data_IF_151784095025
#
_entry.id   IF_151784095025
#
_cell.length_a   1.000
_cell.length_b   1.000
_cell.length_c   1.000
_cell.angle_alpha   90.00
_cell.angle_beta   90.00
_cell.angle_gamma   90.00
#
_symmetry.space_group_name_H-M   'P 1'
#
loop_
_entity.id
_entity.type
_entity.pdbx_description
1 polymer ?
#
# COMPACT_ATOMS: atom_id res chain seq x y z
N UNK A 1 -41.21 -15.41 -15.18
CA UNK A 1 -40.55 -16.55 -14.44
C UNK A 1 -39.52 -15.94 -13.72
N UNK A 2 -39.30 -15.41 -12.79
CA UNK A 2 -38.25 -14.75 -12.02
C UNK A 2 -37.61 -15.70 -11.39
N UNK A 3 -36.47 -16.75 -11.34
CA UNK A 3 -35.83 -17.33 -10.72
C UNK A 3 -35.03 -16.28 -9.57
N UNK A 4 -36.22 -17.07 -8.50
CA UNK A 4 -35.25 -16.60 -7.02
C UNK A 4 -33.55 -17.31 -6.97
N UNK A 5 -32.91 -16.42 -6.95
CA UNK A 5 -31.51 -17.12 -6.16
C UNK A 5 -31.74 -17.59 -4.72
N UNK A 6 -31.18 -18.62 -4.59
CA UNK A 6 -31.66 -19.37 -3.28
C UNK A 6 -30.22 -18.27 -2.46
N UNK A 7 -30.88 -18.10 -0.71
CA UNK A 7 -29.83 -17.12 -0.26
C UNK A 7 -28.42 -17.87 0.35
N UNK A 8 -28.60 -19.08 0.07
CA UNK A 8 -27.59 -20.32 0.32
C UNK A 8 -26.61 -20.05 -0.44
N UNK A 9 -26.84 -19.72 -1.95
CA UNK A 9 -25.79 -19.23 -3.13
C UNK A 9 -25.17 -17.93 -2.66
N UNK A 10 -26.12 -17.31 -2.13
CA UNK A 10 -25.44 -15.77 -1.67
C UNK A 10 -24.53 -15.50 -0.40
N UNK A 11 -24.93 -16.29 0.19
CA UNK A 11 -24.17 -16.55 1.40
C UNK A 11 -23.27 -17.25 1.17
N UNK A 12 -23.18 -18.71 0.29
CA UNK A 12 -21.66 -19.25 -0.27
C UNK A 12 -20.94 -18.26 -1.14
N UNK A 13 -21.42 -17.23 -1.88
CA UNK A 13 -20.13 -16.09 -1.87
C UNK A 13 -19.63 -15.42 -0.93
N UNK A 14 -20.26 -14.82 -0.21
CA UNK A 14 -19.90 -14.24 0.84
C UNK A 14 -18.37 -14.60 1.34
N UNK A 15 -18.92 -15.90 1.72
CA UNK A 15 -17.65 -16.49 2.49
C UNK A 15 -16.64 -17.22 1.80
N UNK A 16 -16.43 -16.88 0.76
CA UNK A 16 -15.61 -17.17 -0.30
C UNK A 16 -14.63 -16.40 -0.53
N UNK A 17 -15.20 -14.92 -0.53
CA UNK A 17 -14.18 -14.07 -0.72
C UNK A 17 -13.08 -13.89 0.17
N UNK A 18 -12.30 -14.55 -0.24
CA UNK A 18 -10.77 -14.47 0.50
C UNK A 18 -10.32 -12.93 0.52
N UNK A 19 -10.36 -12.66 1.91
CA UNK A 19 -9.43 -10.90 2.21
C UNK A 19 -7.88 -10.84 0.98
N UNK A 20 -8.02 -10.21 0.58
CA UNK A 20 -6.75 -10.21 -0.64
C UNK A 20 -5.80 -9.06 0.48
N UNK A 21 -4.55 -9.17 0.78
CA UNK A 21 -3.54 -8.78 1.61
C UNK A 21 -2.55 -8.18 1.49
N UNK A 22 -1.58 -7.08 1.31
CA UNK A 22 -1.01 -6.41 0.89
C UNK A 22 -0.15 -5.83 2.08
N UNK A 23 0.82 -6.11 2.37
CA UNK A 23 1.88 -5.72 3.04
C UNK A 23 3.41 -4.17 2.56
N UNK A 24 3.23 -3.46 3.17
CA UNK A 24 3.89 -2.25 2.67
C UNK A 24 4.77 -2.24 3.92
N UNK A 25 5.98 -2.93 2.78
CA UNK A 25 7.18 -2.70 3.88
C UNK A 25 8.03 -1.39 3.67
N UNK A 26 7.57 -0.21 5.02
CA UNK A 26 8.32 1.10 5.39
C UNK A 26 9.37 1.03 5.71
N UNK A 27 9.99 2.30 5.57
CA UNK A 27 11.91 1.66 6.09
C UNK A 27 12.68 3.12 5.08
N UNK A 28 13.76 3.47 5.76
CA UNK A 28 14.55 4.03 4.85
C UNK A 28 15.77 2.75 4.73
N UNK A 29 16.42 3.47 3.49
CA UNK A 29 17.95 2.86 3.02
C UNK A 29 18.19 2.46 4.06
N UNK A 30 19.14 0.96 3.96
CA UNK A 30 20.04 0.15 5.10
C UNK A 30 19.07 0.06 6.65
N UNK A 31 17.61 0.23 6.82
CA UNK A 31 17.09 -0.16 7.93
C UNK A 31 17.02 -1.71 7.63
N UNK A 32 17.06 -2.81 6.85
CA UNK A 32 16.77 -3.88 7.04
C UNK A 32 15.77 -4.27 6.29
N UNK A 33 14.92 -3.57 5.16
CA UNK A 33 13.77 -3.38 4.54
C UNK A 33 13.88 -4.70 3.33
N UNK A 34 15.17 -4.30 2.89
CA UNK A 34 15.24 -5.71 1.92
C UNK A 34 15.66 -7.04 2.77
N UNK A 35 15.98 -7.63 3.86
CA UNK A 35 15.98 -8.79 4.68
C UNK A 35 14.36 -8.88 5.23
N UNK A 36 13.73 -7.89 5.46
CA UNK A 36 12.25 -7.86 5.93
C UNK A 36 11.37 -8.13 4.56
N UNK A 37 11.77 -8.03 3.82
CA UNK A 37 11.14 -8.49 2.39
C UNK A 37 11.46 -9.60 1.63
N UNK A 38 12.72 -10.10 1.66
CA UNK A 38 13.26 -11.46 1.90
C UNK A 38 12.34 -12.31 2.75
N UNK A 39 12.45 -12.19 4.17
CA UNK A 39 11.10 -12.84 4.56
C UNK A 39 10.43 -13.47 4.56
N UNK A 40 9.61 -12.42 4.15
CA UNK A 40 7.97 -12.05 3.88
C UNK A 40 7.54 -12.84 2.64
N UNK A 41 8.55 -13.23 1.69
CA UNK A 41 8.58 -13.83 0.77
C UNK A 41 8.72 -15.46 0.95
N UNK A 42 9.69 -15.56 1.61
CA UNK A 42 9.73 -17.05 1.59
C UNK A 42 8.49 -17.40 2.66
N UNK A 43 8.00 -16.47 3.11
CA UNK A 43 6.84 -17.03 3.81
C UNK A 43 5.91 -17.12 3.21
N UNK A 44 6.07 -16.88 1.65
CA UNK A 44 4.74 -16.90 0.84
C UNK A 44 4.05 -15.59 0.12
N UNK A 45 4.44 -14.42 0.72
CA UNK A 45 4.16 -13.42 0.18
C UNK A 45 4.64 -13.17 -1.28
N UNK A 46 3.86 -12.93 -2.23
CA UNK A 46 4.51 -12.47 -3.76
C UNK A 46 5.31 -11.12 -3.35
N UNK A 47 6.32 -11.00 -4.48
CA UNK A 47 6.58 -9.61 -4.13
C UNK A 47 6.63 -9.08 -6.06
N UNK A 48 6.26 -9.90 -7.19
CA UNK A 48 5.89 -9.16 -8.48
C UNK A 48 6.89 -10.08 -8.66
N UNK A 49 6.77 -9.73 -10.23
CA UNK A 49 7.96 -10.46 -11.27
C UNK A 49 9.20 -9.95 -11.48
N UNK A 50 9.10 -8.30 -11.45
CA UNK A 50 10.53 -7.55 -11.89
C UNK A 50 10.78 -6.90 -10.97
N UNK A 51 12.31 -7.69 -10.18
CA UNK A 51 12.82 -7.34 -9.40
C UNK A 51 13.83 -6.31 -9.87
N UNK A 52 14.43 -5.66 -8.85
CA UNK A 52 15.77 -4.90 -9.54
C UNK A 52 16.58 -6.07 -8.80
N UNK A 53 18.00 -5.71 -9.90
CA UNK A 53 18.83 -6.95 -10.16
C UNK A 53 19.66 -6.54 -8.71
N UNK A 54 20.07 -7.80 -8.09
CA UNK A 54 21.34 -7.21 -6.96
C UNK A 54 22.45 -5.90 -7.83
N UNK A 55 23.31 -5.28 -6.51
CA UNK A 55 24.45 -4.61 -6.94
C UNK A 55 25.58 -4.51 -6.23
N UNK A 56 26.49 -4.02 -6.24
CA UNK A 56 27.91 -4.01 -6.00
C UNK A 56 27.78 -3.89 -3.99
N UNK A 57 26.61 -2.79 -3.71
CA UNK A 57 26.29 -2.20 -2.28
C UNK A 57 25.07 -3.25 -1.79
N UNK A 58 24.68 -3.82 -2.40
CA UNK A 58 23.45 -5.06 -1.82
C UNK A 58 23.53 -6.38 -2.57
N UNK A 59 24.53 -6.87 -2.55
CA UNK A 59 24.76 -8.78 -3.25
C UNK A 59 23.60 -9.29 -3.01
N UNK A 60 22.69 -9.20 -1.92
CA UNK A 60 21.62 -10.17 -1.77
C UNK A 60 20.07 -9.41 -2.47
N UNK A 61 20.42 -8.55 -3.31
CA UNK A 61 19.52 -8.11 -3.79
C UNK A 61 18.39 -6.85 -3.45
N UNK A 62 18.07 -6.18 -3.79
CA UNK A 62 17.14 -5.16 -3.46
C UNK A 62 15.89 -5.36 -2.71
N UNK A 63 15.18 -6.38 -3.52
CA UNK A 63 13.75 -6.60 -3.38
C UNK A 63 12.92 -6.01 -3.99
N UNK A 64 12.72 -5.10 -4.81
CA UNK A 64 12.07 -3.87 -5.00
C UNK A 64 11.39 -4.23 -6.29
N UNK A 65 10.06 -3.40 -6.74
CA UNK A 65 9.81 -4.17 -7.62
C UNK A 65 10.03 -2.84 -8.82
N UNK A 66 10.90 -3.04 -9.85
CA UNK A 66 11.37 -1.96 -10.95
C UNK A 66 10.72 -1.22 -11.53
N UNK A 67 9.43 -1.79 -11.58
CA UNK A 67 8.31 -0.67 -12.04
C UNK A 67 7.63 0.26 -11.28
N UNK A 68 7.48 -0.17 -9.47
CA UNK A 68 7.16 0.23 -8.50
C UNK A 68 8.44 1.62 -8.62
N UNK A 69 9.52 1.55 -8.36
CA UNK A 69 10.51 2.56 -8.17
C UNK A 69 10.35 3.38 -8.94
N UNK A 70 10.24 3.02 -10.65
CA UNK A 70 10.67 4.16 -11.46
C UNK A 70 9.04 4.66 -12.08
N UNK A 71 8.10 4.30 -11.33
CA UNK A 71 6.73 5.67 -11.01
C UNK A 71 6.95 6.43 -10.18
N UNK A 72 7.65 6.10 -8.60
CA UNK A 72 8.21 6.42 -7.31
C UNK A 72 9.07 7.93 -7.94
N UNK A 73 10.56 7.33 -8.67
CA UNK A 73 11.29 8.50 -9.48
C UNK A 73 10.09 9.08 -10.07
N UNK A 74 9.42 9.00 -11.21
CA UNK A 74 8.69 9.60 -11.85
C UNK A 74 7.71 10.93 -11.01
N UNK A 75 7.18 10.77 -10.28
CA UNK A 75 6.13 10.95 -9.64
C UNK A 75 7.55 12.02 -8.52
N UNK A 76 8.20 11.98 -8.22
CA UNK A 76 8.81 12.66 -7.16
C UNK A 76 9.78 13.75 -8.34
N UNK A 77 9.87 13.57 -9.28
CA UNK A 77 10.86 14.80 -10.50
C UNK A 77 9.36 15.13 -10.74
N UNK A 78 8.32 14.78 -11.60
CA UNK A 78 7.03 15.66 -11.80
C UNK A 78 7.55 16.62 -9.96
N UNK A 79 7.23 16.19 -9.28
CA UNK A 79 6.75 17.02 -7.97
C UNK A 79 8.02 18.22 -7.53
N UNK A 80 8.99 18.37 -8.64
CA UNK A 80 10.18 19.08 -8.01
C UNK A 80 10.67 18.59 -7.25
N UNK A 81 11.31 17.33 -6.77
CA UNK A 81 11.70 16.31 -5.99
C UNK A 81 12.68 15.07 -6.50
N UNK A 82 13.68 14.75 -5.17
CA UNK A 82 14.17 13.63 -5.94
C UNK A 82 14.66 12.49 -4.33
N UNK A 83 14.78 11.44 -4.82
CA UNK A 83 14.45 10.25 -3.82
C UNK A 83 15.35 10.45 -2.19
N UNK A 84 16.62 11.29 -2.29
CA UNK A 84 17.47 11.81 -1.32
C UNK A 84 16.63 13.29 -0.80
N UNK A 85 15.64 13.84 -1.18
CA UNK A 85 15.53 15.14 -0.65
C UNK A 85 14.59 14.83 0.82
N UNK A 86 14.93 15.67 1.98
CA UNK A 86 14.25 15.74 2.98
C UNK A 86 13.03 16.72 3.20
N UNK A 87 12.79 17.73 1.77
CA UNK A 87 12.03 18.34 1.79
C UNK A 87 10.92 17.70 1.63
N UNK A 88 9.83 18.02 2.90
CA UNK A 88 8.42 17.81 2.62
C UNK A 88 7.61 17.89 1.29
N UNK A 89 6.70 17.04 0.78
CA UNK A 89 5.98 16.96 -0.61
C UNK A 89 5.47 18.44 -0.90
N UNK A 90 5.30 18.86 -1.80
CA UNK A 90 4.55 20.25 -2.16
C UNK A 90 3.17 20.26 -1.61
N UNK A 91 2.52 21.33 -1.07
CA UNK A 91 1.23 21.11 -0.74
C UNK A 91 0.39 20.77 -1.53
N UNK A 92 -0.79 20.20 -1.59
CA UNK A 92 -2.01 19.62 -2.53
C UNK A 92 -1.00 19.00 -3.22
N UNK A 93 0.02 18.23 -3.33
CA UNK A 93 0.79 16.96 -3.98
C UNK A 93 -0.51 16.32 -4.54
N UNK A 94 -1.14 15.47 -3.03
CA UNK A 94 -2.27 14.68 -3.57
C UNK A 94 -2.89 14.37 -4.80
N UNK A 95 -3.44 15.62 -4.88
CA UNK A 95 -4.86 16.16 -6.10
C UNK A 95 -4.40 16.71 -6.97
N UNK A 96 -2.56 16.56 -7.05
CA UNK A 96 -2.01 16.98 -8.61
C UNK A 96 -2.26 16.12 -9.88
N UNK A 97 -1.78 16.75 -11.47
CA UNK A 97 -1.44 15.63 -12.01
C UNK A 97 -0.88 14.24 -12.07
N UNK A 98 0.35 14.87 -11.28
CA UNK A 98 1.14 14.23 -11.38
C UNK A 98 0.78 12.90 -10.32
N UNK A 99 0.45 12.76 -9.13
CA UNK A 99 -0.46 11.87 -8.12
C UNK A 99 -1.36 11.03 -8.89
N UNK A 100 -2.20 12.04 -9.65
CA UNK A 100 -3.26 11.11 -10.37
C UNK A 100 -2.55 9.58 -11.55
N UNK A 101 -1.52 10.50 -12.19
CA UNK A 101 -0.99 9.68 -13.35
C UNK A 101 -0.09 8.39 -12.82
N UNK A 102 0.43 8.85 -11.43
CA UNK A 102 0.76 7.59 -10.58
C UNK A 102 0.33 6.86 -10.18
N UNK A 103 -0.84 7.50 -9.44
CA UNK A 103 -2.47 6.48 -9.43
C UNK A 103 -2.61 5.63 -10.55
N UNK A 104 -2.95 5.91 -11.17
CA UNK A 104 -3.26 5.03 -12.63
C UNK A 104 -2.11 4.08 -12.92
N UNK A 105 -0.68 4.49 -12.86
CA UNK A 105 0.16 3.71 -13.13
C UNK A 105 0.02 2.51 -11.83
N UNK A 106 -0.05 2.66 -11.14
CA UNK A 106 -0.02 1.89 -9.72
C UNK A 106 -1.09 0.60 -9.92
N UNK A 107 -2.15 1.64 -9.97
CA UNK A 107 -3.35 0.43 -10.17
C UNK A 107 -3.40 -0.51 -11.33
N UNK A 108 -2.90 -0.18 -12.74
CA UNK A 108 -2.58 -0.89 -13.72
C UNK A 108 -1.21 -2.24 -13.21
N UNK A 109 -0.34 -1.97 -12.57
CA UNK A 109 0.61 -2.69 -12.12
C UNK A 109 -0.26 -3.60 -11.37
N UNK A 110 -0.47 -3.23 -10.46
CA UNK A 110 -1.39 -4.23 -9.03
C UNK A 110 -2.22 -5.02 -10.02
N UNK A 111 -3.34 -4.71 -10.84
CA UNK A 111 -3.64 -5.37 -11.57
C UNK A 111 -3.20 -6.57 -12.69
N UNK A 112 -1.89 -6.09 -13.18
CA UNK A 112 -1.17 -6.97 -14.05
C UNK A 112 -0.50 -8.06 -13.07
N UNK A 113 0.44 -7.59 -12.22
CA UNK A 113 1.33 -8.10 -11.33
C UNK A 113 0.86 -9.41 -10.30
N UNK A 114 -0.10 -8.26 -9.36
CA UNK A 114 -1.38 -9.02 -8.42
C UNK A 114 -1.99 -9.00 -8.48
N UNK A 115 -2.74 -9.64 -9.43
CA UNK A 115 -4.14 -9.87 -9.67
C UNK A 115 -5.10 -10.76 -9.21
N UNK A 116 -4.26 -12.39 -8.89
CA UNK A 116 -3.93 -13.31 -8.46
C UNK A 116 -3.50 -13.48 -6.74
N UNK A 117 -2.86 -12.66 -6.35
CA UNK A 117 -2.33 -13.11 -5.14
C UNK A 117 -3.33 -12.67 -4.02
N UNK A 118 -3.31 -13.38 -3.21
CA UNK A 118 -4.08 -13.58 -2.14
C UNK A 118 -3.26 -12.87 -0.96
N UNK A 119 -1.57 -12.77 -0.89
CA UNK A 119 -1.06 -11.79 0.03
C UNK A 119 0.43 -12.05 -1.17
N UNK A 120 0.54 -10.35 -0.62
CA UNK A 120 1.90 -9.80 -1.45
C UNK A 120 2.37 -8.76 -0.54
N UNK A 121 3.96 -8.60 -1.16
CA UNK A 121 4.51 -7.48 -0.46
C UNK A 121 5.02 -6.25 -1.26
N UNK A 122 5.03 -5.35 -1.14
CA UNK A 122 5.73 -3.76 -1.76
C UNK A 122 6.98 -3.93 -1.08
N UNK A 123 7.96 -3.40 -1.06
CA UNK A 123 9.02 -2.25 -0.67
C UNK A 123 10.14 -1.67 -1.38
N UNK A 124 9.79 -0.12 -1.15
CA UNK A 124 10.51 0.62 -1.72
C UNK A 124 11.17 1.90 -1.05
N UNK A 125 11.85 2.58 -0.44
CA UNK A 125 12.18 3.32 0.53
C UNK A 125 11.63 4.84 0.48
N UNK A 126 11.08 5.07 -1.11
CA UNK A 126 10.25 6.10 -1.24
C UNK A 126 8.71 5.98 -1.09
N UNK A 127 8.69 4.87 -0.43
CA UNK A 127 7.17 4.66 -0.28
C UNK A 127 6.67 4.97 0.86
N UNK A 128 7.69 5.43 1.61
CA UNK A 128 7.18 6.02 3.33
C UNK A 128 6.56 7.28 3.02
N UNK A 129 6.73 8.01 1.76
CA UNK A 129 6.89 9.54 1.40
C UNK A 129 5.12 9.19 0.33
N UNK A 130 5.05 8.12 0.26
CA UNK A 130 3.53 8.06 -0.55
C UNK A 130 2.57 7.07 0.14
N UNK A 131 2.38 7.21 1.29
CA UNK A 131 1.62 6.24 1.99
C UNK A 131 -0.33 6.84 1.71
N UNK A 132 -0.07 7.71 1.69
CA UNK A 132 -1.37 8.14 1.30
C UNK A 132 -1.95 7.88 -0.24
N UNK A 133 -1.04 7.74 -1.19
CA UNK A 133 -1.54 7.40 -2.60
C UNK A 133 -1.48 5.70 -2.85
N UNK A 134 -0.46 5.17 -2.14
CA UNK A 134 -0.97 3.75 -1.61
C UNK A 134 -2.24 3.15 -1.05
N UNK A 135 -2.39 3.75 0.19
CA UNK A 135 -3.48 4.11 0.69
C UNK A 135 -5.23 3.33 -0.44
N UNK A 136 -4.63 4.54 -1.19
CA UNK A 136 -5.59 4.92 -1.83
C UNK A 136 -6.20 3.88 -2.92
N UNK A 137 -4.76 3.59 -3.58
CA UNK A 137 -4.07 2.76 -4.95
C UNK A 137 -5.40 1.37 -4.15
N UNK A 138 -4.77 0.68 -3.19
CA UNK A 138 -5.44 -0.33 -2.72
C UNK A 138 -6.78 -0.70 -2.55
N UNK A 139 -7.13 0.42 -1.59
CA UNK A 139 -8.53 0.33 -1.54
C UNK A 139 -9.41 0.02 -2.59
N UNK A 140 -8.91 0.80 -4.06
CA UNK A 140 -9.69 0.75 -4.88
C UNK A 140 -9.45 -0.26 -5.65
N UNK A 141 -8.66 -1.17 -5.38
CA UNK A 141 -7.94 -2.49 -5.79
C UNK A 141 -8.59 -3.51 -5.35
N UNK A 142 -9.28 -3.34 -3.97
CA UNK A 142 -9.85 -3.75 -3.45
C UNK A 142 -8.91 -5.35 -2.97
N UNK A 143 -7.46 -4.10 -1.81
CA UNK A 143 -6.40 -4.89 -0.95
C UNK A 143 -6.62 -4.34 0.15
N UNK A 144 -6.72 -5.04 1.20
CA UNK A 144 -6.49 -5.09 3.02
C UNK A 144 -5.04 -4.80 3.33
N UNK A 145 -4.51 -3.36 3.43
CA UNK A 145 -3.44 -2.96 3.35
C UNK A 145 -2.92 -3.00 4.93
N UNK A 146 -1.81 -3.52 5.22
CA UNK A 146 -0.54 -3.77 6.32
C UNK A 146 0.43 -2.82 6.08
N UNK A 147 0.82 -2.13 7.39
CA UNK A 147 2.41 -1.59 6.88
C UNK A 147 3.02 -2.09 7.86
N UNK A 148 4.25 -2.64 7.46
CA UNK A 148 5.40 -2.92 8.50
C UNK A 148 6.81 -1.96 8.40
N UNK A 149 6.59 -1.28 9.70
CA UNK A 149 7.93 -0.09 9.84
C UNK A 149 9.15 -0.87 10.17
N UNK A 150 10.32 -0.77 9.19
CA UNK A 150 11.46 -1.76 9.87
C UNK A 150 12.36 -0.40 10.30
N UNK A 151 13.25 -0.53 11.11
CA UNK A 151 13.70 0.48 11.67
C UNK A 151 15.25 0.32 12.72
N UNK A 152 16.39 0.63 12.28
CA UNK A 152 17.82 1.24 12.70
C UNK A 152 17.24 0.23 14.61
N UNK A 153 18.54 -0.94 15.06
CA UNK A 153 17.90 -1.18 16.33
C UNK A 153 18.57 -0.24 17.55
N UNK A 154 18.40 1.04 17.31
CA UNK A 154 19.04 1.96 18.14
C UNK A 154 17.64 2.53 18.77
N UNK A 155 16.48 1.75 18.70
CA UNK A 155 15.34 1.72 19.65
C UNK A 155 15.37 0.32 20.18
N UNK A 156 14.96 0.44 21.64
CA UNK A 156 15.00 -0.90 22.28
C UNK A 156 13.61 -1.60 21.78
N UNK A 157 13.81 -2.57 21.89
CA UNK A 157 13.00 -3.98 20.98
C UNK A 157 11.71 -4.15 21.83
N UNK A 158 10.94 -3.18 22.00
CA UNK A 158 9.48 -3.39 22.47
C UNK A 158 8.60 -2.78 21.92
N UNK A 159 8.69 -2.73 20.28
CA UNK A 159 7.49 -1.83 19.67
C UNK A 159 7.83 -2.26 18.49
N UNK A 160 7.03 -3.09 18.20
CA UNK A 160 6.71 -3.88 16.92
C UNK A 160 4.89 -2.98 16.89
N UNK A 161 4.91 -1.48 16.32
CA UNK A 161 3.53 -1.07 16.09
C UNK A 161 2.97 -2.25 14.57
N UNK A 162 2.14 -2.81 14.64
CA UNK A 162 0.99 -3.10 13.84
C UNK A 162 0.38 -1.63 12.99
N UNK A 163 0.46 -1.26 12.73
CA UNK A 163 -0.42 0.40 12.33
C UNK A 163 -1.42 -0.33 11.74
N UNK A 164 -2.69 -0.49 11.89
CA UNK A 164 -4.06 -1.33 11.22
C UNK A 164 -4.89 0.24 10.42
N UNK A 165 -4.50 -0.13 9.07
CA UNK A 165 -4.79 0.96 8.41
C UNK A 165 -6.57 0.69 8.16
N UNK A 166 -7.35 1.02 9.68
CA UNK A 166 -8.59 0.59 8.91
C UNK A 166 -9.71 1.84 8.94
N UNK A 167 -10.69 1.79 7.76
CA UNK A 167 -11.33 2.44 7.35
C UNK A 167 -12.19 3.84 8.54
N UNK A 168 -12.21 4.93 8.07
CA UNK A 168 -12.67 5.70 8.87
C UNK A 168 -14.27 4.95 9.23
N UNK A 169 -14.77 4.90 9.82
CA UNK A 169 -16.61 4.56 10.47
C UNK A 169 -17.27 5.55 9.70
N UNK A 170 -18.46 5.37 9.38
CA UNK A 170 -19.07 6.54 8.28
C UNK A 170 -19.90 7.13 9.75
N UNK A 171 -19.13 8.39 10.21
CA UNK A 171 -20.34 9.66 10.78
C UNK A 171 -21.26 9.68 10.88
N UNK A 172 -21.99 9.01 11.88
CA UNK A 172 -23.61 9.25 11.94
C UNK A 172 -24.13 10.51 11.70
N UNK A 173 -25.07 11.27 11.25
CA UNK A 173 -25.27 12.74 11.33
C UNK A 173 -26.06 13.07 12.71
N UNK A 174 -25.99 13.95 13.42
CA UNK A 174 -26.71 13.91 14.72
C UNK A 174 -28.23 14.40 14.06
N UNK A 175 -29.22 14.00 14.56
CA UNK A 175 -31.08 14.14 13.76
C UNK A 175 -31.11 15.39 14.62
N UNK A 176 -31.55 16.62 14.10
CA UNK A 176 -32.08 18.01 14.33
C UNK A 176 -33.07 18.03 15.48
N UNK A 177 -33.06 18.66 16.52
CA UNK A 177 -33.83 18.66 17.65
C UNK A 177 -34.76 20.08 17.39
N UNK A 178 -36.24 19.85 17.19
CA UNK A 178 -36.79 20.81 16.89
C UNK A 178 -37.25 21.83 17.92
N UNK A 179 -36.64 23.08 18.14
CA UNK A 179 -37.26 23.89 18.84
C UNK A 179 -38.77 24.50 18.74
N UNK A 180 -39.71 24.28 19.41
CA UNK A 180 -40.99 25.34 19.98
C UNK A 180 -41.02 26.09 20.72
N UNK A 181 -40.99 26.90 20.08
CA UNK A 181 -41.75 28.35 20.54
C UNK A 181 -43.13 28.31 21.29
N UNK A 182 -43.11 29.05 22.63
CA UNK A 182 -43.83 29.51 23.27
C UNK A 182 -43.96 30.60 23.96
#
# INVERSE_FOLDING_TARGET
MTTALSRTSLIRREVNAQTRKVILVLGMHRSGTSAVTRCLNLLGAEIGSKLLPPAADNRSGFWEHADVMAIHEELLKDLGRVWHDARPLPEGWFLSPAARKARDKLARLIAGDFHGSALWAVKDPRLCRFVPLWREVLLESGFEAAALLAAPSAVPSSTSASISLSSPASATAPSGTSCSTS
#
